data_IF_075298519546
#
_entry.id   IF_075298519546
#
_cell.length_a   1.000
_cell.length_b   1.000
_cell.length_c   1.000
_cell.angle_alpha   90.00
_cell.angle_beta   90.00
_cell.angle_gamma   90.00
#
_symmetry.space_group_name_H-M   'P 1'
#
loop_
_entity.id
_entity.type
_entity.pdbx_description
1 polymer ?
#
# COMPACT_ATOMS: atom_id res chain seq x y z
N UNK A 1 -3.45 22.60 11.94
CA UNK A 1 -3.62 21.18 11.51
C UNK A 1 -2.17 20.29 10.60
N UNK A 2 -2.23 19.36 11.72
CA UNK A 2 -0.95 18.94 10.77
C UNK A 2 -1.58 17.81 9.69
N UNK A 3 -0.42 17.88 8.77
CA UNK A 3 -1.21 16.57 7.46
C UNK A 3 -1.63 15.40 7.43
N UNK A 4 -1.64 14.17 8.54
CA UNK A 4 -2.11 13.43 9.10
C UNK A 4 -3.49 13.76 9.42
N UNK A 5 -3.84 14.87 10.14
CA UNK A 5 -5.41 14.92 10.47
C UNK A 5 -5.88 15.27 9.54
N UNK A 6 -5.67 16.04 8.18
CA UNK A 6 -5.77 16.71 6.98
C UNK A 6 -6.68 15.64 6.37
N UNK A 7 -5.41 14.15 5.81
CA UNK A 7 -6.03 12.98 5.40
C UNK A 7 -7.23 12.59 6.14
N UNK A 8 -6.79 12.17 7.54
CA UNK A 8 -7.62 11.42 8.40
C UNK A 8 -9.26 12.02 8.22
N UNK A 9 -8.97 13.37 8.41
CA UNK A 9 -10.34 13.53 8.23
C UNK A 9 -11.43 13.83 6.66
N UNK A 10 -10.63 13.94 5.70
CA UNK A 10 -11.70 13.53 4.54
C UNK A 10 -11.35 12.35 4.50
N UNK A 11 -10.96 11.16 4.62
CA UNK A 11 -10.59 10.11 3.66
C UNK A 11 -11.11 8.91 4.81
N UNK A 12 -12.81 8.52 4.35
CA UNK A 12 -13.56 7.24 4.96
C UNK A 12 -13.07 6.16 3.88
N UNK A 13 -12.39 5.06 4.44
CA UNK A 13 -12.22 3.59 3.28
C UNK A 13 -13.57 3.60 3.15
N UNK A 14 -13.52 2.71 1.97
CA UNK A 14 -14.64 2.86 1.11
C UNK A 14 -14.33 1.16 0.53
N UNK A 15 -15.26 0.52 0.07
CA UNK A 15 -15.01 -0.68 -0.83
C UNK A 15 -14.46 -0.10 -2.26
N UNK A 16 -13.60 -0.82 -2.48
CA UNK A 16 -12.76 -1.02 -4.21
C UNK A 16 -11.92 -0.44 -4.18
N UNK A 17 -11.14 0.44 -5.04
CA UNK A 17 -10.02 1.01 -5.44
C UNK A 17 -9.98 2.59 -4.88
N UNK A 18 -9.93 2.79 -4.06
CA UNK A 18 -9.69 4.30 -3.59
C UNK A 18 -8.31 5.51 -3.67
N UNK A 19 -7.81 6.04 -5.08
CA UNK A 19 -7.26 6.80 -5.32
C UNK A 19 -7.12 7.88 -4.64
N UNK A 20 -5.66 8.15 -3.95
CA UNK A 20 -5.64 9.05 -2.98
C UNK A 20 -4.28 10.27 -3.59
N UNK A 21 -4.60 11.48 -4.23
CA UNK A 21 -3.44 12.25 -4.75
C UNK A 21 -3.06 13.42 -3.42
N UNK A 22 -1.98 13.07 -3.03
CA UNK A 22 -1.47 14.10 -1.88
C UNK A 22 0.00 14.44 -2.43
N UNK A 23 0.41 15.83 -1.82
CA UNK A 23 2.21 16.31 -2.44
C UNK A 23 2.81 15.58 -1.64
N UNK A 24 4.12 15.57 -1.69
CA UNK A 24 4.87 14.71 -0.94
C UNK A 24 5.19 15.58 -0.11
N UNK A 25 5.34 14.88 1.30
CA UNK A 25 5.33 15.81 2.69
C UNK A 25 4.07 16.15 3.12
N UNK A 26 2.69 15.47 2.99
CA UNK A 26 1.35 15.77 3.35
C UNK A 26 0.72 14.78 4.09
N UNK A 27 1.66 13.50 4.06
CA UNK A 27 1.40 12.76 5.34
C UNK A 27 1.19 11.20 5.27
N UNK A 28 0.98 11.10 4.10
CA UNK A 28 0.37 9.68 3.36
C UNK A 28 1.08 8.56 3.97
N UNK A 29 2.34 8.34 4.14
CA UNK A 29 2.55 7.17 5.07
C UNK A 29 2.52 7.33 6.74
N UNK A 30 2.60 8.28 6.80
CA UNK A 30 2.22 8.98 8.65
C UNK A 30 0.88 8.26 8.28
N UNK A 31 -0.01 8.44 7.74
CA UNK A 31 -1.38 7.67 7.61
C UNK A 31 -1.85 6.88 8.01
N UNK A 32 -1.03 5.98 7.05
CA UNK A 32 -1.12 4.28 6.75
C UNK A 32 -0.43 3.81 8.34
N UNK A 33 0.26 4.37 8.52
CA UNK A 33 1.27 3.91 9.59
C UNK A 33 0.52 3.86 10.54
N UNK A 34 0.39 5.32 11.35
CA UNK A 34 -0.39 5.76 12.66
C UNK A 34 -1.85 5.31 12.60
N UNK A 35 -2.60 5.68 11.59
CA UNK A 35 -4.22 5.63 11.53
C UNK A 35 -4.79 4.67 10.92
N UNK A 36 -4.34 4.26 9.86
CA UNK A 36 -4.76 2.86 9.25
C UNK A 36 -4.40 1.42 10.24
N UNK A 37 -3.34 1.77 10.49
CA UNK A 37 -2.93 0.30 11.22
C UNK A 37 -3.51 0.03 12.14
N UNK A 38 -3.84 1.02 12.92
CA UNK A 38 -4.53 1.19 14.20
C UNK A 38 -5.94 0.51 14.56
N UNK A 39 -6.38 0.75 13.25
CA UNK A 39 -7.84 0.43 12.89
C UNK A 39 -8.08 -1.10 11.94
N UNK A 40 -6.82 -1.52 11.37
CA UNK A 40 -7.05 -2.06 10.50
C UNK A 40 -5.97 -3.15 10.07
N UNK A 41 -5.90 -4.41 9.57
CA UNK A 41 -4.72 -4.60 9.35
C UNK A 41 -4.28 -4.33 7.84
N UNK A 42 -3.36 -3.91 7.83
CA UNK A 42 -2.57 -3.28 6.18
C UNK A 42 -1.52 -4.12 5.87
N UNK A 43 -1.62 -4.19 4.76
CA UNK A 43 -0.55 -4.31 3.61
C UNK A 43 -0.14 -3.38 2.94
N UNK A 44 1.13 -2.47 3.16
CA UNK A 44 1.31 -1.01 2.86
C UNK A 44 2.91 -1.55 1.50
N UNK A 45 2.76 -1.55 0.70
CA UNK A 45 3.48 -1.83 -1.02
C UNK A 45 3.83 -0.94 -0.88
N UNK A 46 5.62 -0.93 -1.00
CA UNK A 46 6.42 0.36 -1.54
C UNK A 46 7.19 -0.06 -2.59
N UNK A 47 7.75 1.01 -3.55
CA UNK A 47 8.44 0.55 -4.74
C UNK A 47 10.06 0.17 -4.65
N UNK A 48 10.54 0.09 -3.34
CA UNK A 48 11.76 0.44 -3.30
C UNK A 48 12.33 -0.28 -1.72
N UNK A 49 12.96 -0.89 -1.92
CA UNK A 49 13.93 -1.00 -0.35
C UNK A 49 13.91 -0.77 0.60
N UNK A 50 14.66 0.31 0.29
CA UNK A 50 15.12 2.02 0.79
C UNK A 50 13.79 2.54 1.65
N UNK A 51 12.60 2.48 1.13
CA UNK A 51 11.37 2.77 1.77
C UNK A 51 11.02 1.94 2.71
N UNK A 52 11.01 0.63 2.22
CA UNK A 52 10.54 -0.27 3.55
C UNK A 52 11.82 0.22 4.71
N UNK A 53 12.97 -0.18 4.38
CA UNK A 53 14.00 0.14 5.82
C UNK A 53 14.25 1.56 6.18
N UNK A 54 13.38 2.37 5.66
CA UNK A 54 13.07 3.68 6.24
C UNK A 54 11.80 3.55 6.91
N UNK A 55 10.88 2.86 6.50
CA UNK A 55 9.82 2.80 7.68
C UNK A 55 10.01 1.79 9.16
N UNK A 56 10.76 0.68 8.41
CA UNK A 56 11.28 -0.02 9.88
C UNK A 56 12.19 0.86 10.58
N UNK A 57 13.32 1.81 10.79
CA UNK A 57 13.74 2.82 11.16
C UNK A 57 12.68 3.68 12.12
N UNK A 58 11.82 4.27 11.57
CA UNK A 58 10.83 4.95 12.32
C UNK A 58 9.40 4.55 12.81
N UNK A 59 9.08 3.04 12.83
CA UNK A 59 7.93 2.49 13.05
C UNK A 59 8.29 1.04 13.68
N UNK A 60 9.75 0.35 13.28
CA UNK A 60 9.70 -1.01 14.16
C UNK A 60 9.50 -1.42 15.12
N UNK A 61 9.62 -0.14 16.18
CA UNK A 61 9.13 -0.30 17.62
C UNK A 61 7.45 -1.00 18.06
N UNK A 62 7.07 -0.72 16.57
CA UNK A 62 5.45 -0.79 16.84
C UNK A 62 5.25 -2.54 17.07
N UNK A 63 4.44 -3.00 17.86
CA UNK A 63 4.20 -4.16 17.91
C UNK A 63 3.07 -4.66 16.22
N UNK A 64 3.20 -5.60 16.33
CA UNK A 64 2.06 -6.07 15.12
C UNK A 64 2.41 -5.92 13.62
N UNK A 65 3.59 -5.37 13.58
CA UNK A 65 3.87 -4.79 12.16
C UNK A 65 5.57 -5.64 11.47
N UNK A 66 5.31 -6.19 10.57
CA UNK A 66 6.51 -7.25 9.67
C UNK A 66 6.62 -6.09 8.38
N UNK A 67 8.27 -6.13 8.29
CA UNK A 67 8.88 -5.44 7.29
C UNK A 67 9.56 -6.57 6.47
N UNK A 68 9.09 -6.84 5.60
CA UNK A 68 9.94 -7.51 4.34
C UNK A 68 10.10 -6.94 2.80
N UNK A 69 11.61 -7.31 2.34
CA UNK A 69 12.05 -7.13 1.35
C UNK A 69 13.31 -7.99 0.75
N UNK A 70 13.78 -7.90 -0.36
CA UNK A 70 14.64 -8.84 -0.94
C UNK A 70 15.95 -9.29 0.07
N UNK A 71 16.13 -8.56 0.84
CA UNK A 71 17.24 -8.97 1.98
C UNK A 71 16.84 -9.42 3.09
N UNK A 72 15.87 -9.48 3.45
CA UNK A 72 14.86 -9.86 4.62
C UNK A 72 13.69 -10.72 4.28
N UNK A 73 13.62 -11.93 4.64
CA UNK A 73 12.03 -12.13 4.87
C UNK A 73 11.98 -12.62 6.04
N UNK A 74 10.43 -13.10 6.03
CA UNK A 74 9.82 -13.93 7.24
C UNK A 74 9.85 -15.55 7.74
N UNK A 75 10.03 -15.89 8.61
CA UNK A 75 9.76 -17.63 8.45
C UNK A 75 8.83 -17.69 8.58
N UNK A 76 8.22 -18.68 7.62
CA UNK A 76 7.00 -19.53 7.37
C UNK A 76 6.40 -19.85 8.68
N UNK A 77 6.79 -19.99 9.98
CA UNK A 77 5.92 -20.00 10.79
C UNK A 77 5.32 -18.91 11.27
N UNK A 78 5.56 -17.93 11.18
CA UNK A 78 5.20 -16.34 11.06
C UNK A 78 4.19 -15.96 9.60
N UNK A 79 4.01 -17.03 8.78
CA UNK A 79 3.79 -16.25 7.70
C UNK A 79 2.09 -16.76 7.95
N UNK A 80 1.64 -17.73 8.61
CA UNK A 80 0.57 -17.97 8.72
C UNK A 80 -0.88 -17.03 9.33
N UNK A 81 0.39 -16.38 10.06
CA UNK A 81 -0.17 -15.30 11.16
C UNK A 81 -0.53 -14.03 10.49
N UNK A 82 0.12 -13.79 9.36
CA UNK A 82 0.12 -12.37 8.65
C UNK A 82 -1.10 -11.66 8.62
N UNK A 83 -2.61 -12.51 7.81
CA UNK A 83 -3.91 -11.69 8.37
C UNK A 83 -4.04 -10.97 9.04
N UNK A 84 -3.51 -11.58 10.87
CA UNK A 84 -4.03 -10.59 11.71
C UNK A 84 -2.83 -9.58 12.17
N UNK A 85 -2.00 -9.40 11.32
CA UNK A 85 -0.79 -8.26 11.29
C UNK A 85 -0.59 -7.54 10.06
N UNK A 86 -0.02 -6.24 10.17
CA UNK A 86 0.45 -5.38 9.30
C UNK A 86 1.41 -5.40 8.81
N UNK A 87 1.88 -5.40 7.94
CA UNK A 87 2.89 -5.78 6.86
C UNK A 87 3.65 -4.37 6.19
N UNK A 88 4.89 -4.20 5.87
CA UNK A 88 5.68 -3.17 4.64
C UNK A 88 6.30 -3.71 4.18
N UNK A 89 6.25 -3.93 2.88
CA UNK A 89 6.88 -4.68 1.73
C UNK A 89 6.83 -4.23 0.85
N UNK A 90 8.25 -4.59 -0.05
CA UNK A 90 8.45 -4.30 -1.62
C UNK A 90 7.48 -5.11 -2.44
N UNK A 91 6.99 -4.52 -3.60
CA UNK A 91 6.34 -4.58 -4.54
C UNK A 91 6.58 -6.21 -4.61
N UNK A 92 7.75 -6.48 -5.13
CA UNK A 92 8.22 -7.77 -6.05
C UNK A 92 7.95 -8.68 -4.87
N UNK A 93 8.08 -8.46 -3.51
CA UNK A 93 8.10 -9.66 -2.59
C UNK A 93 6.11 -9.92 -2.29
N UNK A 94 5.10 -8.86 -2.43
CA UNK A 94 4.11 -9.65 -2.38
C UNK A 94 3.47 -11.09 -3.20
N UNK A 95 4.37 -11.57 -3.89
CA UNK A 95 4.00 -12.54 -4.42
C UNK A 95 3.84 -13.89 -3.13
N UNK A 96 5.38 -13.22 -1.98
CA UNK A 96 5.53 -14.52 -1.24
C UNK A 96 4.27 -14.36 -0.63
N UNK A 97 3.82 -13.47 0.08
CA UNK A 97 2.79 -13.31 1.39
C UNK A 97 1.01 -13.35 0.84
N UNK A 98 0.95 -13.28 -0.68
CA UNK A 98 -0.30 -12.93 -0.69
C UNK A 98 -1.48 -13.93 -1.02
N UNK A 99 -1.12 -15.13 -0.34
CA UNK A 99 -1.57 -16.33 0.02
C UNK A 99 -2.19 -16.57 1.49
N UNK A 100 -1.53 -16.19 2.63
CA UNK A 100 -1.44 -15.63 3.94
C UNK A 100 -2.56 -14.57 4.16
N UNK A 101 -3.26 -13.42 3.15
CA UNK A 101 -3.91 -12.45 3.30
C UNK A 101 -5.08 -12.79 3.22
N UNK A 102 -6.10 -12.51 3.90
CA UNK A 102 -7.49 -12.31 3.99
C UNK A 102 -7.89 -10.65 2.78
N UNK A 103 -9.45 -11.28 2.51
CA UNK A 103 -10.11 -10.20 1.76
C UNK A 103 -10.59 -9.08 2.48
N UNK A 104 -10.25 -8.87 3.76
CA UNK A 104 -10.53 -8.15 4.48
C UNK A 104 -9.16 -6.81 4.70
N UNK A 105 -8.09 -7.74 4.49
CA UNK A 105 -6.85 -6.77 4.32
C UNK A 105 -6.97 -5.72 3.37
N UNK A 106 -6.61 -4.51 4.24
CA UNK A 106 -6.49 -3.32 3.45
C UNK A 106 -5.01 -2.91 2.81
N UNK A 107 -5.36 -3.14 1.11
CA UNK A 107 -4.10 -2.96 0.66
C UNK A 107 -3.84 -1.92 0.33
N UNK A 108 -2.67 -1.09 0.20
CA UNK A 108 -2.11 0.27 0.36
C UNK A 108 -0.78 0.28 -0.74
N UNK A 109 -0.81 0.51 -1.62
CA UNK A 109 -0.06 0.71 -2.72
C UNK A 109 0.80 2.15 -2.39
N UNK A 110 2.05 2.41 -2.14
CA UNK A 110 2.25 3.80 -2.05
C UNK A 110 3.62 3.89 -3.43
N UNK A 111 3.05 5.49 -3.77
CA UNK A 111 3.69 6.01 -5.18
C UNK A 111 3.36 4.86 -6.01
N UNK A 112 1.67 4.71 -6.61
CA UNK A 112 1.66 3.97 -6.96
C UNK A 112 1.54 4.11 -8.70
N UNK A 113 2.05 5.58 -9.19
CA UNK A 113 2.41 5.11 -10.42
C UNK A 113 3.12 4.28 -11.26
N UNK A 114 4.73 3.66 -10.26
CA UNK A 114 5.48 3.34 -10.40
C UNK A 114 5.28 2.05 -10.71
N UNK A 115 3.56 1.43 -10.40
CA UNK A 115 3.24 0.04 -10.82
C UNK A 115 2.71 -0.02 -12.72
N UNK A 116 3.28 1.40 -12.88
CA UNK A 116 2.80 1.58 -14.78
C UNK A 116 4.79 1.11 -14.85
N UNK A 117 5.04 2.11 -14.64
CA UNK A 117 6.66 2.01 -15.02
C UNK A 117 7.35 1.19 -14.79
N UNK A 118 7.16 -0.11 -13.81
CA UNK A 118 7.58 -1.21 -13.17
C UNK A 118 6.59 -2.75 -14.36
N UNK A 119 6.02 -2.11 -14.84
CA UNK A 119 4.94 -3.05 -15.65
C UNK A 119 5.50 -3.53 -16.82
N UNK A 120 6.40 -2.18 -17.17
CA UNK A 120 7.34 -2.82 -18.47
C UNK A 120 8.63 -3.39 -18.46
N UNK A 121 9.34 -3.53 -17.30
CA UNK A 121 10.84 -3.80 -16.83
C UNK A 121 10.82 -4.85 -15.78
N UNK A 122 9.98 -5.59 -14.99
CA UNK A 122 9.49 -6.37 -13.96
C UNK A 122 8.49 -6.70 -13.90
N UNK A 123 7.80 -7.13 -15.11
CA UNK A 123 6.26 -7.75 -14.91
C UNK A 123 6.26 -9.30 -14.13
N UNK A 124 6.92 -10.32 -14.13
CA UNK A 124 6.61 -11.23 -13.53
C UNK A 124 6.84 -10.83 -12.37
N UNK A 125 7.74 -10.13 -11.77
CA UNK A 125 7.87 -9.74 -10.67
C UNK A 125 6.55 -8.84 -9.51
N UNK A 126 5.71 -8.24 -10.22
CA UNK A 126 5.01 -7.23 -9.75
C UNK A 126 3.51 -7.32 -10.19
N UNK A 127 3.44 -8.22 -11.19
CA UNK A 127 2.11 -8.44 -12.03
C UNK A 127 1.56 -9.32 -10.93
N UNK A 128 2.15 -9.77 -9.65
CA UNK A 128 0.82 -10.78 -8.57
C UNK A 128 0.21 -9.14 -8.08
N UNK A 129 1.02 -8.38 -7.58
CA UNK A 129 0.61 -7.15 -7.17
C UNK A 129 -0.49 -6.79 -7.99
N UNK A 130 -0.39 -6.31 -9.37
CA UNK A 130 -0.90 -5.46 -10.06
C UNK A 130 -2.20 -6.59 -10.26
N UNK A 131 -1.85 -7.41 -10.52
CA UNK A 131 -3.16 -9.11 -10.88
C UNK A 131 -4.37 -8.83 -9.79
N UNK A 132 -3.67 -8.36 -8.85
CA UNK A 132 -4.70 -7.91 -7.34
C UNK A 132 -5.65 -7.43 -7.29
N UNK A 133 -4.97 -6.29 -7.75
CA UNK A 133 -5.47 -4.63 -7.97
C UNK A 133 -6.74 -4.88 -8.76
N UNK A 134 -5.92 -5.34 -10.07
CA UNK A 134 -7.51 -5.50 -11.37
C UNK A 134 -8.61 -6.62 -10.88
N UNK A 135 -8.26 -7.21 -10.46
CA UNK A 135 -9.06 -8.53 -10.23
C UNK A 135 -10.25 -8.07 -8.64
N UNK A 136 -10.11 -6.71 -7.80
CA UNK A 136 -10.72 -6.89 -7.10
C UNK A 136 -10.78 -7.61 -5.85
N UNK A 137 -8.92 -7.99 -6.13
CA UNK A 137 -8.91 -9.37 -4.53
C UNK A 137 -9.43 -9.12 -3.22
N UNK A 138 -9.08 -7.63 -2.57
CA UNK A 138 -9.31 -7.30 -2.08
C UNK A 138 -11.13 -6.36 -1.66
N UNK A 139 -11.17 -6.24 -0.32
CA UNK A 139 -12.67 -5.34 -0.28
C UNK A 139 -12.06 -3.74 -0.33
N UNK A 140 -10.78 -3.87 -0.01
CA UNK A 140 -10.32 -2.56 0.12
C UNK A 140 -9.00 -2.08 -0.51
N UNK A 141 -8.52 -1.42 -0.96
CA UNK A 141 -7.67 -0.89 -1.32
C UNK A 141 -7.07 0.39 -1.70
N UNK A 142 -5.78 1.04 -1.35
CA UNK A 142 -5.64 2.07 -1.34
C UNK A 142 -4.91 2.72 -2.36
N UNK A 143 -4.36 3.32 -3.04
CA UNK A 143 -3.43 3.96 -4.08
C UNK A 143 -3.08 5.12 -4.20
N UNK A 144 -1.78 4.98 -3.52
CA UNK A 144 -1.29 6.84 -3.35
C UNK A 144 -0.26 7.16 -4.32
N UNK A 145 -0.61 8.65 -3.95
CA UNK A 145 0.52 8.93 -5.22
C UNK A 145 0.73 10.69 -5.26
N UNK A 146 1.47 11.38 -5.50
CA UNK A 146 1.81 12.69 -5.56
C UNK A 146 1.69 12.93 -6.86
N UNK A 147 1.66 12.31 -8.25
CA UNK A 147 0.90 12.80 -9.35
C UNK A 147 0.03 12.39 -9.39
N UNK A 148 -0.68 13.16 -10.85
CA UNK A 148 -1.77 13.23 -11.41
C UNK A 148 -1.65 11.14 -12.75
N UNK A 149 -2.24 10.16 -11.97
CA UNK A 149 -2.20 8.91 -12.64
C UNK A 149 -3.79 8.31 -13.23
N UNK A 150 -4.41 8.81 -12.64
CA UNK A 150 -5.61 8.76 -13.15
C UNK A 150 -6.32 8.06 -14.26
N UNK A 151 -5.75 8.87 -15.34
CA UNK A 151 -5.64 7.95 -16.76
C UNK A 151 -4.75 6.56 -16.99
N UNK A 152 -3.60 6.89 -16.17
CA UNK A 152 -2.74 5.41 -16.21
C UNK A 152 -3.48 4.55 -15.91
N UNK A 153 -4.15 4.08 -14.42
CA UNK A 153 -4.84 3.29 -14.25
C UNK A 153 -6.08 2.55 -15.18
N UNK A 154 -6.79 3.38 -15.63
CA UNK A 154 -7.47 3.16 -16.65
C UNK A 154 -6.65 2.55 -17.70
N UNK A 155 -5.70 2.42 -18.45
CA UNK A 155 -5.04 2.10 -19.51
C UNK A 155 -4.51 0.11 -19.04
N UNK A 156 -4.15 0.53 -17.28
CA UNK A 156 -4.01 -0.77 -17.43
C UNK A 156 -5.00 -1.32 -16.61
N UNK A 157 -6.67 -1.34 -16.83
CA UNK A 157 -7.37 -1.91 -16.37
C UNK A 157 -7.68 -2.13 -15.09
N UNK A 158 -7.51 -0.84 -14.40
CA UNK A 158 -7.77 -0.53 -13.10
C UNK A 158 -9.15 0.13 -12.68
N UNK A 159 -9.89 -0.50 -12.10
CA UNK A 159 -11.29 0.58 -11.74
C UNK A 159 -11.11 1.53 -10.51
N UNK A 160 -11.10 2.67 -10.60
CA UNK A 160 -10.83 3.58 -9.40
C UNK A 160 -12.24 4.04 -9.17
N UNK A 161 -13.13 3.88 -7.91
CA UNK A 161 -14.13 4.11 -7.42
C UNK A 161 -14.29 4.79 -6.62
N UNK A 162 -13.20 6.07 -6.06
CA UNK A 162 -12.52 6.77 -5.49
C UNK A 162 -11.65 7.74 -5.59
N UNK A 163 -11.92 8.88 -5.90
CA UNK A 163 -10.32 9.88 -5.68
C UNK A 163 -10.80 10.96 -5.04
N UNK A 164 -9.89 10.93 -4.19
CA UNK A 164 -9.66 12.32 -3.51
C UNK A 164 -8.20 12.86 -3.59
N UNK A 165 -7.89 14.32 -4.10
CA UNK A 165 -7.10 15.55 -4.18
C UNK A 165 -6.85 15.78 -3.63
N UNK A 166 -5.42 15.76 -2.41
CA UNK A 166 -5.10 16.45 -1.33
C UNK A 166 -4.37 17.31 -1.33
N UNK A 167 -4.65 18.51 -1.24
CA UNK A 167 -3.64 19.66 -1.44
C UNK A 167 -3.15 20.61 -0.36
N UNK A 168 -1.77 20.38 0.48
CA UNK A 168 -1.49 21.13 1.60
C UNK A 168 -1.74 22.22 1.09
N UNK A 169 -2.57 23.04 2.17
CA UNK A 169 -2.73 24.57 2.23
C UNK A 169 -0.86 25.37 2.08
#
# INVERSE_FOLDING_TARGET
MNADETIQDRIQLHYGNTLIRANTGAGKTTFVLKSLMRDHNVVLCCPTIAQVKQCEEDYGHQANIHFIHGEKSIPKERLKNLCKSSVVITYDQYDKIKNYLDQKTVVVIDECQKLYSAGNYRDKAIYPLLSSVKNDKYDQTVLLTATLTEPLFEQLGINISHYFDIHKP
#
